data_IF_146146481508
#
_entry.id   IF_146146481508
#
_cell.length_a   1.000
_cell.length_b   1.000
_cell.length_c   1.000
_cell.angle_alpha   90.00
_cell.angle_beta   90.00
_cell.angle_gamma   90.00
#
_symmetry.space_group_name_H-M   'P 1'
#
loop_
_entity.id
_entity.type
_entity.pdbx_description
1 polymer ?
#
# COMPACT_ATOMS: atom_id res chain seq x y z
N UNK A 1 -16.02 -6.91 -4.73
CA UNK A 1 -16.63 -8.13 -3.95
C UNK A 1 -16.25 -7.84 -2.24
N UNK A 2 -15.25 -7.07 -1.84
CA UNK A 2 -14.97 -6.71 -0.72
C UNK A 2 -15.77 -6.02 0.06
N UNK A 3 -17.19 -5.57 -0.12
CA UNK A 3 -18.15 -4.98 0.28
C UNK A 3 -19.57 -6.06 0.32
N UNK A 4 -19.00 -7.34 -0.03
CA UNK A 4 -19.79 -8.75 0.60
C UNK A 4 -20.09 -9.10 1.88
N UNK A 5 -21.27 -9.51 2.01
CA UNK A 5 -20.73 -9.80 4.27
C UNK A 5 -20.49 -11.04 4.22
N UNK A 6 -20.11 -11.97 3.14
CA UNK A 6 -19.40 -13.29 3.56
C UNK A 6 -17.97 -12.91 3.32
N UNK A 7 -16.92 -11.66 3.16
CA UNK A 7 -15.67 -11.55 2.80
C UNK A 7 -15.42 -10.55 3.47
N UNK A 8 -14.61 -10.87 4.41
CA UNK A 8 -14.01 -10.69 5.72
C UNK A 8 -12.50 -10.03 5.78
N UNK A 9 -12.37 -8.37 5.05
CA UNK A 9 -11.15 -7.85 4.30
C UNK A 9 -10.25 -7.81 5.32
N UNK A 10 -9.40 -7.78 5.15
CA UNK A 10 -7.71 -7.15 6.71
C UNK A 10 -7.00 -5.99 6.30
N UNK A 11 -7.46 -5.18 6.96
CA UNK A 11 -6.47 -3.56 6.83
C UNK A 11 -6.14 -3.01 8.01
N UNK A 12 -5.70 -1.98 8.74
CA UNK A 12 -5.45 -1.48 9.49
C UNK A 12 -5.94 -0.46 9.64
N UNK A 13 -6.16 0.21 10.66
CA UNK A 13 -6.98 1.40 11.08
C UNK A 13 -6.80 2.89 10.39
N UNK A 14 -7.52 3.69 9.54
CA UNK A 14 -7.09 4.74 8.90
C UNK A 14 -6.79 5.76 9.65
N UNK A 15 -6.63 5.74 10.95
CA UNK A 15 -6.56 6.84 11.95
C UNK A 15 -5.28 6.94 12.29
N UNK A 16 -4.91 5.94 12.60
CA UNK A 16 -3.34 5.71 12.56
C UNK A 16 -2.53 5.29 11.75
N UNK A 17 -2.85 4.62 10.38
CA UNK A 17 -1.75 4.35 9.37
C UNK A 17 -2.34 4.36 7.94
N UNK A 18 -0.91 5.46 7.62
CA UNK A 18 -1.25 5.80 5.95
C UNK A 18 -1.49 4.65 5.27
N UNK A 19 -1.15 3.47 5.54
CA UNK A 19 -1.93 2.23 4.77
C UNK A 19 -3.03 2.47 4.57
N UNK A 20 -3.93 2.41 5.75
CA UNK A 20 -5.01 2.22 5.42
C UNK A 20 -5.83 3.40 5.12
N UNK A 21 -5.28 4.55 5.22
CA UNK A 21 -5.92 5.96 4.13
C UNK A 21 -6.04 5.68 2.88
N UNK A 22 -4.71 4.76 2.33
CA UNK A 22 -4.91 4.67 0.58
C UNK A 22 -6.16 3.94 0.46
N UNK A 23 -5.77 2.51 1.11
CA UNK A 23 -7.02 1.85 1.38
C UNK A 23 -8.28 2.20 1.28
N UNK A 24 -9.02 3.47 1.98
CA UNK A 24 -10.07 4.42 2.31
C UNK A 24 -10.18 4.54 0.94
N UNK A 25 -9.28 5.65 0.49
CA UNK A 25 -9.21 6.72 -0.74
C UNK A 25 -9.50 5.47 -2.04
N UNK A 26 -8.44 4.69 -1.81
CA UNK A 26 -8.88 3.87 -3.64
C UNK A 26 -10.15 2.80 -3.14
N UNK A 27 -10.77 2.55 -2.33
CA UNK A 27 -12.42 2.08 -2.19
C UNK A 27 -13.13 2.99 -2.41
N UNK A 28 -13.12 4.50 -1.67
CA UNK A 28 -13.75 5.39 -2.24
C UNK A 28 -13.55 6.06 -3.68
N UNK A 29 -12.73 6.34 -4.38
CA UNK A 29 -12.77 6.57 -5.99
C UNK A 29 -12.90 5.77 -6.56
N UNK A 30 -12.98 4.03 -6.50
CA UNK A 30 -13.60 3.40 -7.22
C UNK A 30 -15.08 3.16 -7.60
N UNK A 31 -15.75 3.40 -6.06
CA UNK A 31 -16.98 4.06 -6.23
C UNK A 31 -17.40 4.95 -6.80
N UNK A 32 -16.96 6.13 -6.08
CA UNK A 32 -16.87 7.22 -7.35
C UNK A 32 -17.08 6.99 -9.07
N UNK A 33 -16.40 6.49 -9.65
CA UNK A 33 -15.91 5.97 -10.81
C UNK A 33 -17.26 5.35 -11.07
N UNK A 34 -17.30 3.90 -10.23
CA UNK A 34 -18.36 3.14 -10.54
C UNK A 34 -20.10 3.58 -10.95
N UNK A 35 -20.01 4.96 -10.11
CA UNK A 35 -21.55 5.79 -9.43
C UNK A 35 -21.46 6.95 -10.41
N UNK A 36 -20.56 7.47 -11.36
CA UNK A 36 -20.65 8.54 -11.89
C UNK A 36 -20.45 9.72 -10.93
N UNK A 37 -19.77 10.23 -10.19
CA UNK A 37 -19.29 10.42 -9.13
C UNK A 37 -20.48 10.90 -8.06
N UNK A 38 -21.15 10.30 -7.61
CA UNK A 38 -21.92 9.77 -6.37
C UNK A 38 -21.34 9.99 -5.24
N UNK A 39 -21.10 10.55 -4.15
CA UNK A 39 -20.72 10.65 -3.16
C UNK A 39 -21.33 9.97 -2.29
N UNK A 40 -22.45 9.65 -1.97
CA UNK A 40 -22.84 9.15 -1.09
C UNK A 40 -23.16 7.46 -1.08
N UNK A 41 -23.41 7.05 -2.41
CA UNK A 41 -23.35 5.43 -2.84
C UNK A 41 -22.11 5.56 -2.49
N UNK A 42 -20.91 5.88 -2.81
CA UNK A 42 -19.29 5.85 -2.30
C UNK A 42 -19.15 6.14 -0.91
N UNK A 43 -19.85 6.62 -0.57
CA UNK A 43 -19.81 6.34 1.42
C UNK A 43 -20.86 5.00 1.58
N UNK A 44 -21.33 4.87 1.25
CA UNK A 44 -22.12 3.61 1.39
C UNK A 44 -21.31 2.56 1.31
N UNK A 45 -20.52 2.17 -0.07
CA UNK A 45 -19.70 1.57 -0.26
C UNK A 45 -18.87 0.80 0.33
N UNK A 46 -17.99 2.16 1.07
CA UNK A 46 -16.79 2.08 1.52
C UNK A 46 -17.06 1.73 3.32
N UNK A 47 -18.56 2.14 3.35
CA UNK A 47 -18.88 1.82 4.96
C UNK A 47 -19.65 0.62 4.92
N UNK A 48 -20.03 -0.60 3.80
CA UNK A 48 -20.11 -1.72 3.48
C UNK A 48 -18.79 -2.51 4.01
N UNK A 49 -17.53 -1.98 3.18
CA UNK A 49 -16.36 -2.49 3.49
C UNK A 49 -15.83 -2.42 4.61
N UNK A 50 -15.84 -1.43 5.51
CA UNK A 50 -15.68 -1.30 6.67
C UNK A 50 -16.37 -1.88 8.05
N UNK A 51 -17.36 -2.53 7.50
CA UNK A 51 -18.61 -3.18 8.30
C UNK A 51 -17.64 -4.39 8.85
N UNK A 52 -17.27 -4.87 7.58
CA UNK A 52 -16.89 -6.35 7.12
C UNK A 52 -15.72 -6.76 7.74
N UNK A 53 -15.02 -5.34 8.10
CA UNK A 53 -13.37 -5.92 8.63
C UNK A 53 -13.40 -6.51 10.33
N UNK A 54 -12.82 -7.45 10.70
CA UNK A 54 -12.96 -7.97 11.69
C UNK A 54 -12.42 -7.27 12.78
N UNK A 55 -10.92 -7.00 12.35
CA UNK A 55 -9.86 -6.30 13.37
C UNK A 55 -9.18 -5.18 12.98
N UNK A 56 -9.19 -3.66 13.52
CA UNK A 56 -8.54 -3.03 13.00
C UNK A 56 -7.78 -2.92 13.67
N UNK A 57 -6.31 -3.36 12.87
CA UNK A 57 -5.20 -2.94 13.64
C UNK A 57 -3.85 -1.79 13.51
N UNK A 58 -3.19 -1.41 14.23
CA UNK A 58 -2.87 -0.11 13.83
C UNK A 58 -1.77 0.45 13.05
N UNK A 59 -1.48 -0.76 12.07
CA UNK A 59 -0.64 -0.38 11.05
C UNK A 59 -0.24 -1.97 9.97
N UNK A 60 0.43 -1.38 8.84
CA UNK A 60 -0.05 -2.53 7.91
C UNK A 60 1.13 -3.89 8.01
N UNK A 61 1.95 -3.66 8.93
CA UNK A 61 2.56 -5.03 9.78
C UNK A 61 1.40 -5.77 10.79
N UNK A 62 1.47 -4.84 11.58
CA UNK A 62 0.30 -5.61 12.61
C UNK A 62 -1.24 -6.78 11.52
N UNK A 63 -1.65 -5.60 10.65
CA UNK A 63 -2.38 -6.23 9.67
C UNK A 63 -2.42 -7.85 8.79
N UNK A 64 -1.00 -7.51 8.42
CA UNK A 64 0.30 -8.95 7.82
C UNK A 64 -0.33 -9.95 8.73
N UNK A 65 0.26 -9.69 10.01
CA UNK A 65 0.34 -10.85 11.32
C UNK A 65 -0.85 -11.39 11.50
N UNK A 66 -2.08 -10.37 11.53
CA UNK A 66 -3.41 -10.62 11.64
C UNK A 66 -3.96 -11.81 10.23
N UNK A 67 -3.47 -11.07 9.26
CA UNK A 67 -3.98 -12.31 8.21
C UNK A 67 -3.12 -13.92 8.17
N UNK A 68 -1.83 -13.31 8.01
CA UNK A 68 -1.09 -14.32 7.58
C UNK A 68 -0.59 -15.58 8.60
N UNK A 69 -0.74 -14.93 9.94
CA UNK A 69 -0.26 -16.22 11.29
C UNK A 69 -1.21 -15.88 11.82
N UNK A 70 -2.12 -15.35 12.16
CA UNK A 70 -3.58 -15.65 13.39
C UNK A 70 -4.49 -16.26 11.88
N UNK A 71 -4.59 -16.43 11.01
CA UNK A 71 -5.50 -17.06 9.78
C UNK A 71 -6.64 -16.37 9.90
N UNK A 72 -6.73 -14.46 10.65
CA UNK A 72 -8.11 -13.85 10.72
C UNK A 72 -8.37 -13.10 8.98
N UNK A 73 -9.39 -13.62 8.66
CA UNK A 73 -9.98 -12.98 7.28
C UNK A 73 -10.01 -13.24 6.40
N UNK A 74 -10.38 -13.10 5.11
CA UNK A 74 -9.95 -13.78 4.20
C UNK A 74 -9.74 -13.07 3.02
N UNK A 75 -9.11 -11.37 2.90
CA UNK A 75 -8.27 -11.21 2.01
C UNK A 75 -6.99 -10.06 2.43
N UNK A 76 -6.44 -9.77 2.76
CA UNK A 76 -5.27 -8.72 3.29
C UNK A 76 -5.28 -8.12 2.02
N UNK A 77 -6.00 -6.62 2.37
CA UNK A 77 -5.79 -5.31 1.69
C UNK A 77 -4.31 -4.65 2.09
N UNK A 78 -3.16 -4.03 1.50
CA UNK A 78 -1.98 -3.64 1.42
C UNK A 78 -1.66 -3.17 -0.10
N UNK A 79 -0.48 -2.34 0.39
CA UNK A 79 0.18 -2.23 -1.03
C UNK A 79 1.12 -3.02 -1.79
N UNK A 80 1.07 -3.05 -3.12
CA UNK A 80 1.70 -3.74 -4.13
C UNK A 80 3.17 -4.34 -3.72
N UNK A 81 4.03 -3.61 -3.02
CA UNK A 81 5.20 -4.25 -2.47
C UNK A 81 5.20 -5.25 -1.65
N UNK A 82 4.16 -4.86 -0.58
CA UNK A 82 3.98 -6.03 0.33
C UNK A 82 3.36 -7.51 -0.29
N UNK A 83 2.66 -6.53 -0.78
CA UNK A 83 1.86 -7.96 -1.45
C UNK A 83 2.43 -8.85 -1.86
N UNK A 84 3.38 -8.14 -3.03
CA UNK A 84 4.58 -9.41 -3.84
C UNK A 84 5.67 -10.07 -3.04
N UNK A 85 5.60 -9.25 -1.46
CA UNK A 85 6.49 -9.77 -0.33
C UNK A 85 5.96 -10.72 0.57
N UNK A 86 4.63 -10.71 0.77
CA UNK A 86 4.05 -11.54 1.51
C UNK A 86 3.46 -12.66 0.92
N UNK A 87 3.19 -12.59 -0.35
CA UNK A 87 3.49 -13.91 -1.17
C UNK A 87 4.31 -14.82 -1.37
N UNK A 88 5.33 -14.17 -1.65
CA UNK A 88 6.42 -15.00 -1.23
C UNK A 88 7.28 -15.57 0.02
N UNK A 89 6.65 -14.50 1.11
CA UNK A 89 7.03 -15.19 1.98
C UNK A 89 6.02 -16.30 2.79
N UNK A 90 5.29 -16.47 2.22
CA UNK A 90 4.13 -17.48 2.71
C UNK A 90 3.03 -18.19 1.77
N UNK A 91 4.69 -18.43 0.50
CA UNK A 91 4.26 -19.25 -0.72
C UNK A 91 3.61 -20.74 -0.22
N UNK A 92 3.76 -21.38 0.93
CA UNK A 92 3.48 -22.56 1.39
C UNK A 92 1.96 -22.80 1.87
N UNK A 93 1.23 -21.45 2.37
CA UNK A 93 0.21 -21.08 2.75
C UNK A 93 -1.19 -21.19 1.59
N UNK A 94 -0.76 -20.67 0.25
CA UNK A 94 -1.12 -20.91 -0.71
C UNK A 94 -2.00 -19.52 -1.09
N UNK A 95 -1.09 -18.76 -0.59
CA UNK A 95 -1.68 -16.70 -0.93
C UNK A 95 -1.56 -16.14 -2.16
N UNK A 96 -2.81 -15.81 -3.25
CA UNK A 96 -2.71 -15.43 -4.26
C UNK A 96 -2.49 -14.09 -4.14
N UNK A 97 -1.66 -13.09 -4.64
CA UNK A 97 -1.36 -12.26 -4.90
C UNK A 97 -2.46 -11.28 -6.28
N UNK A 98 -3.30 -10.50 -5.91
CA UNK A 98 -4.35 -9.88 -6.65
C UNK A 98 -3.89 -8.67 -6.99
N UNK A 99 -3.91 -8.09 -7.93
CA UNK A 99 -3.81 -6.67 -8.36
C UNK A 99 -5.02 -6.59 -8.82
N UNK A 100 -5.99 -5.10 -8.05
CA UNK A 100 -6.92 -4.76 -9.05
C UNK A 100 -7.41 -4.02 -10.01
N UNK A 101 -8.28 -3.71 -10.69
CA UNK A 101 -8.68 -3.25 -12.19
C UNK A 101 -8.26 -1.75 -12.09
N UNK A 102 -8.74 -0.92 -10.62
CA UNK A 102 -8.28 0.71 -10.14
C UNK A 102 -8.24 0.36 -9.12
N UNK A 103 -6.45 1.17 -8.81
CA UNK A 103 -6.03 1.60 -7.51
C UNK A 103 -5.38 3.01 -7.18
N UNK A 104 -4.94 3.57 -6.60
CA UNK A 104 -4.39 4.77 -6.04
C UNK A 104 -2.67 4.21 -6.34
N UNK A 105 -1.94 5.59 -7.39
CA UNK A 105 -0.43 5.51 -6.83
C UNK A 105 -0.18 6.23 -5.79
N UNK A 106 0.80 5.38 -5.02
CA UNK A 106 1.06 5.21 -3.37
C UNK A 106 2.24 6.14 -3.98
N UNK A 107 2.76 7.26 -3.83
CA UNK A 107 4.06 8.04 -3.94
C UNK A 107 4.43 8.28 -2.47
N UNK A 108 5.74 7.91 -2.10
CA UNK A 108 5.56 8.28 -0.43
C UNK A 108 7.03 9.52 -0.39
N UNK A 109 6.66 10.62 -0.30
CA UNK A 109 7.38 11.56 -0.45
C UNK A 109 8.69 11.84 0.89
N UNK A 110 9.22 11.77 0.51
CA UNK A 110 10.42 12.20 1.95
C UNK A 110 10.97 13.49 1.71
N UNK A 111 11.32 14.22 3.28
CA UNK A 111 11.52 15.40 3.59
C UNK A 111 12.29 15.36 4.85
N UNK A 112 13.75 15.70 5.04
CA UNK A 112 14.32 16.19 6.56
C UNK A 112 13.83 16.94 7.10
N UNK A 113 13.19 16.67 8.44
CA UNK A 113 12.75 17.12 9.76
C UNK A 113 13.81 18.16 9.63
N UNK A 114 13.26 19.30 9.27
CA UNK A 114 15.11 20.24 9.76
C UNK A 114 15.27 21.26 10.98
N UNK A 115 14.01 20.86 11.66
CA UNK A 115 14.61 21.10 13.47
C UNK A 115 15.34 20.26 14.00
N UNK A 116 14.86 19.13 13.95
CA UNK A 116 15.19 18.21 14.41
C UNK A 116 16.70 17.91 14.03
N UNK A 117 16.79 17.39 12.87
CA UNK A 117 17.92 17.48 12.03
C UNK A 117 19.40 18.47 12.04
N UNK A 118 18.75 19.56 12.35
CA UNK A 118 19.33 20.96 13.42
C UNK A 118 19.77 20.31 14.66
N UNK A 119 19.29 20.33 15.33
CA UNK A 119 19.14 19.86 16.83
C UNK A 119 20.04 18.92 17.01
N UNK A 120 20.09 17.85 15.87
CA UNK A 120 21.20 16.82 16.14
C UNK A 120 22.39 16.35 15.10
N UNK A 121 22.44 18.02 14.64
CA UNK A 121 23.76 17.98 13.93
C UNK A 121 23.50 16.98 12.18
N UNK A 122 22.73 16.60 12.34
CA UNK A 122 22.42 15.77 11.18
C UNK A 122 21.93 16.56 9.41
N UNK A 123 21.54 17.63 9.54
CA UNK A 123 21.38 17.80 8.50
C UNK A 123 21.77 17.47 6.78
N UNK A 124 23.47 17.57 6.53
CA UNK A 124 24.06 17.14 5.44
C UNK A 124 23.97 15.74 5.47
N UNK A 125 24.07 14.88 5.93
CA UNK A 125 23.68 13.78 5.96
C UNK A 125 22.55 12.96 6.03
N UNK A 126 21.49 13.42 6.34
CA UNK A 126 19.94 13.42 6.15
C UNK A 126 19.90 13.88 4.46
N UNK A 127 20.24 14.61 4.02
CA UNK A 127 20.23 15.53 2.61
C UNK A 127 20.79 14.45 1.61
N UNK A 128 21.88 14.35 1.49
CA UNK A 128 22.91 13.33 1.32
C UNK A 128 21.98 11.82 1.34
N UNK A 129 21.72 11.06 1.80
CA UNK A 129 20.50 10.36 1.88
C UNK A 129 19.52 10.21 1.30
N UNK A 130 18.53 11.58 1.59
CA UNK A 130 17.52 11.40 0.74
C UNK A 130 17.52 11.91 -0.50
N UNK A 131 18.91 12.34 -1.12
CA UNK A 131 19.60 12.64 -2.68
C UNK A 131 20.52 11.38 -3.10
N UNK A 132 20.18 10.28 -2.52
CA UNK A 132 21.36 9.03 -2.47
C UNK A 132 19.67 8.34 -3.11
N UNK A 133 18.79 8.23 -2.36
CA UNK A 133 17.71 6.99 -2.48
C UNK A 133 16.88 7.29 -4.39
N UNK A 134 17.27 8.67 -4.88
CA UNK A 134 16.96 8.81 -6.03
C UNK A 134 18.01 8.59 -7.29
N UNK A 135 19.27 8.33 -6.79
CA UNK A 135 20.38 7.59 -7.64
C UNK A 135 20.06 6.15 -8.03
N UNK A 136 20.48 5.76 -9.47
CA UNK A 136 20.48 4.28 -9.81
C UNK A 136 20.47 3.25 -9.56
N UNK A 137 21.50 3.56 -8.57
CA UNK A 137 21.92 2.20 -7.71
C UNK A 137 20.91 1.77 -6.54
N UNK A 138 20.27 3.24 -5.86
CA UNK A 138 19.36 2.76 -4.76
C UNK A 138 18.11 2.73 -5.35
N UNK A 139 17.59 3.27 -6.67
CA UNK A 139 16.55 2.81 -7.26
C UNK A 139 16.18 0.90 -7.62
N UNK A 140 17.76 0.64 -7.76
CA UNK A 140 17.82 -0.78 -8.00
C UNK A 140 17.44 -1.57 -7.17
N UNK A 141 17.79 -1.10 -5.72
CA UNK A 141 17.41 -2.02 -4.83
C UNK A 141 16.00 -1.98 -4.58
N UNK A 142 15.51 -0.44 -4.17
CA UNK A 142 13.98 -0.34 -4.74
C UNK A 142 12.91 -1.39 -5.36
N UNK A 143 13.21 -1.66 -6.35
CA UNK A 143 12.84 -2.72 -7.80
C UNK A 143 12.86 -3.59 -6.87
N UNK A 144 14.63 -4.21 -6.02
CA UNK A 144 14.59 -5.70 -5.75
C UNK A 144 13.77 -5.60 -5.09
N UNK A 145 13.01 -5.15 -4.16
CA UNK A 145 12.21 -4.85 -2.90
C UNK A 145 10.91 -4.47 -3.03
N UNK A 146 10.38 -5.01 -4.92
CA UNK A 146 8.90 -5.19 -4.90
C UNK A 146 8.60 -3.42 -5.32
N UNK A 147 9.42 -2.28 -4.77
CA UNK A 147 9.04 -0.93 -5.17
C UNK A 147 9.40 -0.45 -6.43
N UNK A 148 7.87 -0.02 -6.99
CA UNK A 148 7.70 1.17 -8.63
C UNK A 148 9.27 2.04 -8.31
N UNK A 149 10.09 1.93 -9.31
CA UNK A 149 11.08 3.06 -9.28
C UNK A 149 10.75 4.09 -10.19
N UNK A 150 11.20 5.21 -10.07
CA UNK A 150 11.00 6.48 -10.56
C UNK A 150 11.84 6.50 -11.59
N UNK A 151 13.36 5.89 -12.16
CA UNK A 151 14.36 5.68 -12.80
C UNK A 151 13.65 4.67 -14.05
N UNK A 152 13.57 5.23 -15.22
CA UNK A 152 12.70 4.51 -16.50
C UNK A 152 13.78 3.64 -16.79
N UNK A 153 15.25 3.64 -16.60
CA UNK A 153 16.42 2.60 -16.93
C UNK A 153 15.99 1.34 -16.29
N UNK A 154 15.82 1.59 -14.73
CA UNK A 154 15.48 0.37 -13.87
C UNK A 154 14.21 -0.22 -13.97
N UNK A 155 13.07 0.73 -13.58
CA UNK A 155 11.76 0.35 -14.48
C UNK A 155 11.47 -0.38 -15.67
N UNK A 156 12.32 -0.47 -16.62
CA UNK A 156 12.30 -0.93 -17.55
C UNK A 156 12.87 -2.51 -17.59
N UNK A 157 13.98 -2.49 -16.97
CA UNK A 157 14.56 -3.52 -16.14
C UNK A 157 14.13 -4.53 -15.06
N UNK A 158 13.34 -4.08 -14.33
CA UNK A 158 12.71 -4.99 -13.70
C UNK A 158 11.44 -4.82 -13.03
N UNK A 159 10.45 -3.78 -13.75
CA UNK A 159 9.34 -3.98 -13.95
C UNK A 159 8.69 -5.36 -14.61
N UNK A 160 7.93 -6.22 -13.83
CA UNK A 160 7.13 -7.10 -14.59
C UNK A 160 6.34 -6.47 -14.90
N UNK A 161 5.80 -6.69 -16.00
CA UNK A 161 5.69 -5.63 -17.14
C UNK A 161 3.70 -5.94 -16.98
N UNK A 162 3.64 -6.17 -15.85
CA UNK A 162 2.04 -6.98 -15.60
C UNK A 162 0.67 -5.80 -15.32
N UNK A 163 0.82 -4.60 -14.90
CA UNK A 163 -0.27 -3.93 -14.97
C UNK A 163 -0.15 -2.18 -14.10
N UNK A 164 -0.08 -1.78 -15.17
CA UNK A 164 -0.80 -0.23 -15.01
C UNK A 164 -1.92 0.33 -14.79
N UNK A 165 -2.35 -0.39 -13.25
CA UNK A 165 -2.99 -0.23 -12.61
C UNK A 165 -3.68 1.03 -12.27
N UNK A 166 -2.15 2.00 -12.14
CA UNK A 166 -2.43 3.26 -10.84
C UNK A 166 -3.19 4.26 -11.90
N UNK A 167 -4.75 4.81 -10.83
CA UNK A 167 -5.44 5.45 -11.63
C UNK A 167 -4.39 7.27 -11.16
#
# INVERSE_FOLDING_TARGET
DLAREDVKPVFPNPKTSGNARYTYLAAYAYALAQNNGDAAKAQEFVSKIFANVPVFDTGGRAATQTFAEREIGDVLVTFEAETKSIAKQYADQGFEAVTPSMSLFAAFPVAVVTENAEKNGSVEVSTEYLNWLYTPGAQEIMAQNNYRSTDATVTAAWNDSGTDTAV
#
